data_IF_182020478660
#
_entry.id   IF_182020478660
#
_cell.length_a   1.000
_cell.length_b   1.000
_cell.length_c   1.000
_cell.angle_alpha   90.00
_cell.angle_beta   90.00
_cell.angle_gamma   90.00
#
_symmetry.space_group_name_H-M   'P 1'
#
loop_
_entity.id
_entity.type
_entity.pdbx_description
1 polymer ?
#
# COMPACT_ATOMS: atom_id res chain seq x y z
N UNK A 1 25.32 2.98 31.83
CA UNK A 1 24.22 3.15 31.97
C UNK A 1 23.91 1.96 32.12
N UNK A 2 22.67 1.41 32.35
CA UNK A 2 21.92 -0.34 32.65
C UNK A 2 21.55 -0.55 31.30
N UNK A 3 21.68 -1.84 30.74
CA UNK A 3 21.04 -2.00 29.35
C UNK A 3 19.50 -2.49 29.25
N UNK A 4 18.66 -2.22 30.91
CA UNK A 4 17.54 -2.33 30.47
C UNK A 4 16.81 -0.78 30.31
N UNK A 5 17.78 0.31 30.44
CA UNK A 5 17.54 1.99 30.32
C UNK A 5 17.60 1.51 28.60
N UNK A 6 18.85 1.32 28.24
CA UNK A 6 19.08 1.11 26.59
C UNK A 6 18.25 0.20 25.93
N UNK A 7 17.48 -0.98 26.18
CA UNK A 7 16.41 -1.25 25.61
C UNK A 7 15.22 -0.62 25.77
N UNK A 8 14.91 -0.12 26.63
CA UNK A 8 13.38 0.62 26.80
C UNK A 8 13.41 2.12 25.57
N UNK A 9 14.75 2.65 25.68
CA UNK A 9 15.23 3.93 24.81
C UNK A 9 14.92 3.50 23.58
N UNK A 10 15.68 2.38 23.22
CA UNK A 10 15.36 1.61 21.77
C UNK A 10 13.92 1.15 21.56
N UNK A 11 13.05 0.77 22.80
CA UNK A 11 12.15 0.34 21.87
C UNK A 11 10.95 1.67 21.99
N UNK A 12 11.15 3.13 22.48
CA UNK A 12 10.24 4.24 22.50
C UNK A 12 10.88 4.45 20.86
N UNK A 13 12.18 4.99 20.65
CA UNK A 13 12.67 5.15 19.55
C UNK A 13 12.18 4.30 18.26
N UNK A 14 12.00 2.40 18.16
CA UNK A 14 11.04 2.43 17.48
C UNK A 14 9.45 2.36 17.12
N UNK A 15 9.05 3.05 18.11
CA UNK A 15 7.75 3.40 18.00
C UNK A 15 7.25 4.49 16.87
N UNK A 16 8.62 5.45 17.25
CA UNK A 16 8.61 6.77 16.32
C UNK A 16 8.99 6.48 15.10
N UNK A 17 9.68 5.52 14.76
CA UNK A 17 9.91 5.34 13.18
C UNK A 17 8.94 4.75 12.37
N UNK A 18 8.51 5.30 10.74
CA UNK A 18 7.88 4.82 10.20
C UNK A 18 8.22 3.38 9.70
N UNK A 19 7.41 1.71 9.84
CA UNK A 19 8.00 0.89 9.14
C UNK A 19 7.07 0.51 7.90
N UNK A 20 8.15 0.18 6.99
CA UNK A 20 7.91 -0.47 5.71
C UNK A 20 6.85 -1.85 5.87
N UNK A 21 5.77 -1.97 5.25
CA UNK A 21 4.46 -2.98 4.86
C UNK A 21 4.88 -3.50 3.68
N UNK A 22 4.98 -2.56 2.47
CA UNK A 22 5.63 -3.64 1.20
C UNK A 22 6.21 -2.06 0.11
N UNK A 23 7.15 -2.31 -0.75
CA UNK A 23 7.97 -2.23 -1.46
C UNK A 23 7.48 0.13 -1.41
N UNK A 24 5.91 -0.33 -1.59
CA UNK A 24 5.68 1.28 -1.73
C UNK A 24 4.82 1.66 -0.70
N UNK A 25 4.36 0.66 0.49
CA UNK A 25 3.64 1.42 1.70
C UNK A 25 4.59 1.26 2.56
N UNK A 26 4.61 2.28 3.35
CA UNK A 26 4.93 2.67 4.88
C UNK A 26 3.47 3.00 5.81
N UNK A 27 3.73 2.78 7.14
CA UNK A 27 2.81 2.78 8.13
C UNK A 27 3.79 3.55 9.79
N UNK A 28 2.82 4.05 10.20
CA UNK A 28 3.49 4.47 11.25
C UNK A 28 2.40 5.67 12.64
N UNK A 29 3.19 5.96 13.19
CA UNK A 29 2.42 7.34 13.70
C UNK A 29 2.02 8.14 13.46
N UNK A 30 1.36 9.41 13.40
CA UNK A 30 1.02 10.76 13.31
C UNK A 30 2.11 11.51 13.13
N UNK A 31 3.40 11.48 14.59
CA UNK A 31 4.54 12.00 14.67
C UNK A 31 5.69 11.47 13.13
N UNK A 32 5.04 10.53 12.10
CA UNK A 32 5.67 10.41 11.21
C UNK A 32 5.83 11.62 10.33
N UNK A 33 4.65 12.19 9.98
CA UNK A 33 4.51 13.44 9.42
C UNK A 33 5.72 14.79 9.36
N UNK A 34 6.31 14.37 10.94
CA UNK A 34 7.58 15.19 11.23
C UNK A 34 8.69 15.35 10.69
N UNK A 35 8.75 14.09 10.24
CA UNK A 35 10.37 13.56 9.69
C UNK A 35 10.75 13.33 8.33
N UNK A 36 10.57 14.91 7.52
CA UNK A 36 10.69 15.10 6.38
C UNK A 36 11.75 14.08 5.76
N UNK A 37 13.09 14.20 6.69
CA UNK A 37 14.15 13.18 5.75
C UNK A 37 13.58 12.26 5.46
N UNK A 38 12.98 11.43 6.34
CA UNK A 38 12.43 9.90 5.89
C UNK A 38 11.58 9.71 4.98
N UNK A 39 10.29 10.98 4.72
CA UNK A 39 9.44 11.31 3.55
C UNK A 39 9.96 11.33 2.94
N UNK A 40 11.14 12.14 2.32
CA UNK A 40 11.77 12.18 1.09
C UNK A 40 12.57 11.33 0.75
N UNK A 41 13.31 10.59 1.67
CA UNK A 41 14.52 9.73 0.86
C UNK A 41 13.77 8.61 0.66
N UNK A 42 12.20 7.85 0.90
CA UNK A 42 11.42 7.05 0.60
C UNK A 42 10.35 7.49 -0.02
N UNK A 43 10.40 8.97 -1.02
CA UNK A 43 9.69 9.37 -2.46
C UNK A 43 8.10 9.52 -1.45
N UNK A 44 7.66 9.30 -0.07
CA UNK A 44 6.25 9.46 -0.12
C UNK A 44 5.69 10.98 -0.40
N UNK A 45 4.91 10.54 -0.98
CA UNK A 45 3.90 11.79 -1.81
C UNK A 45 2.59 11.65 -1.41
N UNK A 46 1.93 10.11 -1.10
CA UNK A 46 0.81 9.98 -0.64
C UNK A 46 0.57 9.63 1.01
N UNK A 47 -0.45 9.98 1.71
CA UNK A 47 -0.73 10.46 2.65
C UNK A 47 -2.11 9.81 2.98
N UNK A 48 -2.19 8.61 3.85
CA UNK A 48 -3.42 7.44 3.83
C UNK A 48 -3.79 8.09 5.65
N UNK A 49 -4.62 9.51 6.55
CA UNK A 49 -4.48 9.27 7.81
C UNK A 49 -6.13 8.23 7.99
N UNK A 50 -5.87 7.46 9.51
CA UNK A 50 -6.73 6.26 9.78
C UNK A 50 -6.89 6.50 11.31
N UNK A 51 -8.04 6.65 11.37
CA UNK A 51 -8.50 7.11 12.58
C UNK A 51 -8.42 8.01 13.36
N UNK A 52 -8.25 9.22 12.80
CA UNK A 52 -7.74 10.63 13.00
C UNK A 52 -9.28 11.74 12.58
N UNK A 53 -9.50 12.25 13.83
CA UNK A 53 -10.83 13.15 13.39
C UNK A 53 -9.90 14.25 11.48
N UNK A 54 -10.99 14.41 10.86
CA UNK A 54 -10.49 14.87 9.87
C UNK A 54 -9.92 16.28 9.98
N UNK A 55 -11.00 17.41 10.78
CA UNK A 55 -10.69 18.44 11.43
C UNK A 55 -9.17 18.66 12.05
N UNK A 56 -9.08 17.86 12.47
CA UNK A 56 -7.03 17.39 13.50
C UNK A 56 -6.24 16.83 12.60
N UNK A 57 -6.53 16.45 11.53
CA UNK A 57 -5.80 16.20 10.30
C UNK A 57 -5.13 17.26 9.29
N UNK A 58 -6.62 17.73 8.89
CA UNK A 58 -6.73 19.57 8.21
C UNK A 58 -5.66 20.34 9.09
N UNK A 59 -5.49 20.17 10.55
CA UNK A 59 -4.76 21.34 11.26
C UNK A 59 -3.29 21.14 10.79
N UNK A 60 -2.72 19.56 10.81
CA UNK A 60 -1.38 19.03 10.47
C UNK A 60 -1.28 19.35 9.10
N UNK A 61 -2.12 19.04 8.13
CA UNK A 61 -1.81 19.12 6.89
C UNK A 61 -1.60 21.15 6.21
N UNK A 62 -1.78 21.53 7.25
CA UNK A 62 -1.39 23.22 6.68
C UNK A 62 -0.14 23.36 6.52
N UNK A 63 0.68 22.54 7.37
CA UNK A 63 2.15 22.88 7.20
C UNK A 63 2.84 22.11 6.06
N UNK A 64 1.75 21.14 4.93
CA UNK A 64 2.54 20.05 4.25
C UNK A 64 2.27 21.42 2.81
N UNK A 65 3.69 21.03 1.83
CA UNK A 65 3.08 21.44 0.52
C UNK A 65 2.18 21.13 -0.08
N UNK A 66 0.76 21.34 -0.44
CA UNK A 66 -0.20 20.74 -1.34
C UNK A 66 0.26 20.27 -2.90
N UNK A 67 1.14 21.03 -3.33
CA UNK A 67 1.37 20.59 -4.66
C UNK A 67 2.20 19.48 -4.94
N UNK A 68 2.65 18.92 -3.74
CA UNK A 68 3.52 18.03 -3.69
C UNK A 68 2.95 16.90 -2.77
N UNK A 69 1.81 16.79 -2.16
CA UNK A 69 1.47 15.91 -1.41
C UNK A 69 0.04 15.88 -1.59
N UNK A 70 -0.64 14.11 -1.19
CA UNK A 70 -2.19 13.78 -1.53
C UNK A 70 -2.67 13.36 0.11
N UNK A 71 -3.33 14.19 0.52
CA UNK A 71 -4.06 13.83 1.80
C UNK A 71 -5.14 12.86 1.53
N UNK A 72 -5.61 11.80 1.93
CA UNK A 72 -7.00 10.68 2.28
C UNK A 72 -6.99 10.42 3.59
N UNK A 73 -8.45 10.89 4.43
CA UNK A 73 -8.15 10.29 5.66
C UNK A 73 -9.45 9.52 5.50
N UNK A 74 -9.39 8.78 6.24
CA UNK A 74 -10.59 7.42 6.52
C UNK A 74 -11.24 8.01 7.86
N UNK A 75 -12.23 8.49 8.05
CA UNK A 75 -12.98 9.19 8.78
C UNK A 75 -14.37 8.96 8.93
N UNK A 76 -14.97 7.66 9.54
CA UNK A 76 -16.49 7.24 9.07
C UNK A 76 -17.31 8.13 9.93
N UNK A 77 -17.05 9.21 10.55
CA UNK A 77 -17.80 10.09 11.66
C UNK A 77 -17.69 11.54 11.05
N UNK A 78 -17.09 11.65 9.50
CA UNK A 78 -16.73 12.76 9.04
C UNK A 78 -18.09 13.17 8.72
N UNK A 79 -19.05 14.27 8.93
CA UNK A 79 -20.39 14.83 8.48
C UNK A 79 -20.10 15.97 7.23
N UNK A 80 -20.23 15.76 6.16
CA UNK A 80 -19.80 16.80 4.80
C UNK A 80 -20.92 17.71 4.97
N UNK A 81 -22.14 17.22 5.53
CA UNK A 81 -23.31 18.33 5.83
C UNK A 81 -23.58 19.27 6.49
N UNK A 82 -22.35 18.91 8.11
CA UNK A 82 -22.26 19.73 9.25
C UNK A 82 -22.36 21.63 8.52
N UNK A 83 -23.19 21.79 8.71
CA UNK A 83 -23.47 23.27 8.66
C UNK A 83 -23.55 23.55 10.00
N UNK A 84 -22.63 24.24 10.85
CA UNK A 84 -22.45 24.97 12.45
C UNK A 84 -23.22 25.75 12.75
N UNK A 85 -24.80 26.51 11.34
CA UNK A 85 -25.22 27.73 11.57
C UNK A 85 -26.44 26.90 11.49
N UNK A 86 -27.03 25.86 11.83
CA UNK A 86 -27.93 24.88 12.30
C UNK A 86 -28.68 25.10 13.47
N UNK A 87 -27.35 24.68 14.77
CA UNK A 87 -28.00 25.56 16.06
C UNK A 87 -26.40 25.72 16.76
N UNK A 88 -26.85 26.84 17.83
CA UNK A 88 -26.10 27.66 18.89
C UNK A 88 -24.29 28.57 17.99
N UNK A 89 -24.58 29.20 17.62
CA UNK A 89 -23.81 30.42 16.99
C UNK A 89 -22.95 30.48 18.78
N UNK A 90 -21.97 30.08 19.15
CA UNK A 90 -20.86 30.38 20.40
C UNK A 90 -19.70 31.54 19.41
N UNK A 91 -20.18 32.73 19.67
CA UNK A 91 -18.95 33.78 19.26
C UNK A 91 -17.89 32.98 19.64
N UNK A 92 -16.86 33.08 18.90
CA UNK A 92 -15.56 32.41 19.51
C UNK A 92 -14.30 31.89 18.75
N UNK A 93 -15.32 30.93 17.59
CA UNK A 93 -14.71 29.48 16.71
C UNK A 93 -14.94 29.98 15.60
N UNK A 94 -14.49 30.55 15.02
CA UNK A 94 -14.82 30.40 13.45
C UNK A 94 -13.24 29.84 12.98
N UNK A 95 -12.26 29.65 12.95
CA UNK A 95 -11.09 29.52 12.16
C UNK A 95 -11.48 28.15 11.97
N UNK A 96 -11.44 27.26 12.71
CA UNK A 96 -11.77 25.35 12.10
C UNK A 96 -12.23 25.41 11.41
N UNK A 97 -13.20 25.56 10.84
CA UNK A 97 -13.86 25.22 10.13
C UNK A 97 -14.00 25.74 8.64
N UNK A 98 -13.47 26.84 8.48
CA UNK A 98 -12.45 27.47 6.66
C UNK A 98 -11.85 26.49 6.66
N UNK A 99 -10.47 26.12 7.87
CA UNK A 99 -9.43 24.90 7.14
C UNK A 99 -9.65 23.68 6.83
N UNK A 100 -11.17 23.54 7.53
CA UNK A 100 -11.24 21.98 6.99
C UNK A 100 -12.31 21.94 5.84
N UNK A 101 -12.74 22.53 5.08
CA UNK A 101 -13.57 22.91 3.82
C UNK A 101 -12.29 22.86 3.20
N UNK A 102 -11.42 24.20 2.98
CA UNK A 102 -10.11 24.50 2.49
C UNK A 102 -9.36 23.06 2.14
N UNK A 103 -9.24 22.41 2.92
CA UNK A 103 -8.34 20.91 3.07
C UNK A 103 -9.25 20.00 2.38
N UNK A 104 -10.59 19.90 2.36
CA UNK A 104 -11.27 18.94 1.49
C UNK A 104 -10.93 19.52 0.37
N UNK A 105 -11.44 20.11 0.14
CA UNK A 105 -11.58 21.19 -1.38
C UNK A 105 -10.25 21.09 -1.92
N UNK A 106 -9.32 21.61 -1.74
CA UNK A 106 -7.74 21.07 -2.27
C UNK A 106 -7.67 19.26 -2.58
N UNK A 107 -7.39 19.06 -1.42
CA UNK A 107 -7.20 17.51 -1.58
C UNK A 107 -8.16 16.51 -2.46
N UNK A 108 -9.26 16.88 -2.30
CA UNK A 108 -10.32 16.26 -2.96
C UNK A 108 -10.47 16.62 -4.77
N UNK A 109 -9.53 18.05 -4.79
CA UNK A 109 -9.06 18.23 -5.95
C UNK A 109 -8.09 17.36 -7.09
N UNK A 110 -6.98 17.37 -5.80
CA UNK A 110 -5.79 16.41 -6.13
C UNK A 110 -6.08 15.15 -6.47
N UNK A 111 -6.79 14.11 -5.63
CA UNK A 111 -7.38 12.97 -5.75
C UNK A 111 -8.10 12.78 -7.57
N UNK A 112 -8.96 13.77 -7.65
CA UNK A 112 -9.24 13.54 -9.08
C UNK A 112 -8.36 13.55 -9.84
N UNK A 113 -7.61 14.61 -9.74
CA UNK A 113 -6.38 14.47 -11.09
C UNK A 113 -6.01 13.25 -11.12
N UNK A 114 -5.34 12.69 -9.65
CA UNK A 114 -4.40 11.68 -9.91
C UNK A 114 -5.37 10.41 -10.46
N UNK A 115 -6.51 9.99 -9.73
CA UNK A 115 -7.62 9.21 -10.44
C UNK A 115 -7.85 9.30 -12.21
N UNK A 116 -8.10 10.67 -12.51
CA UNK A 116 -8.59 10.82 -14.12
C UNK A 116 -6.71 10.78 -15.00
N UNK A 117 -5.98 11.19 -14.40
CA UNK A 117 -4.56 10.54 -14.79
C UNK A 117 -4.16 9.36 -14.88
N UNK A 118 -4.66 8.33 -14.14
CA UNK A 118 -4.10 6.67 -13.65
C UNK A 118 -5.40 5.82 -14.97
N UNK A 119 -7.03 7.02 -14.81
CA UNK A 119 -7.29 6.24 -15.99
C UNK A 119 -7.07 6.20 -17.62
N UNK A 120 -6.79 7.74 -18.01
CA UNK A 120 -6.02 7.93 -18.87
C UNK A 120 -4.90 7.03 -19.55
N UNK A 121 -4.21 7.37 -18.24
CA UNK A 121 -2.92 6.25 -18.58
C UNK A 121 -3.39 4.72 -18.85
N UNK A 122 -3.73 4.27 -18.36
CA UNK A 122 -4.48 2.61 -18.67
C UNK A 122 -5.47 2.51 -19.82
N UNK A 123 -6.26 3.03 -20.28
CA UNK A 123 -6.80 3.52 -21.75
C UNK A 123 -5.51 3.69 -23.16
N UNK A 124 -4.97 4.35 -22.44
CA UNK A 124 -3.66 4.70 -23.84
C UNK A 124 -2.74 3.57 -24.09
N UNK A 125 -2.61 2.58 -22.60
CA UNK A 125 -1.79 1.64 -23.08
C UNK A 125 -2.56 0.51 -23.85
N UNK A 126 -3.97 0.10 -23.43
CA UNK A 126 -4.67 -0.62 -24.42
C UNK A 126 -4.87 -0.50 -25.46
N UNK A 127 -5.00 0.91 -26.11
CA UNK A 127 -5.34 1.23 -27.72
C UNK A 127 -3.72 1.85 -28.58
N UNK A 128 -2.66 1.15 -27.83
CA UNK A 128 -1.42 1.19 -28.52
C UNK A 128 -1.08 -0.18 -29.11
N UNK A 129 -1.17 -0.15 -30.33
CA UNK A 129 -0.86 -1.04 -31.29
C UNK A 129 0.41 -2.26 -31.05
N UNK A 130 1.15 -1.35 -29.66
CA UNK A 130 2.66 -1.99 -28.97
C UNK A 130 2.28 -2.90 -27.49
N UNK A 131 1.08 -2.71 -27.41
CA UNK A 131 0.28 -3.91 -26.34
C UNK A 131 0.76 -5.10 -26.58
N UNK A 132 1.79 -5.63 -26.53
CA UNK A 132 2.45 -7.35 -26.96
C UNK A 132 1.13 -8.67 -26.41
N UNK A 133 0.80 -7.57 -24.77
CA UNK A 133 -0.20 -8.24 -24.12
C UNK A 133 -1.59 -7.53 -23.94
N UNK A 134 -2.88 -8.01 -23.55
CA UNK A 134 -3.65 -7.08 -23.10
C UNK A 134 -3.79 -6.59 -21.43
N UNK A 135 -3.55 -5.70 -21.35
CA UNK A 135 -3.52 -5.08 -19.81
C UNK A 135 -5.05 -5.60 -19.43
N UNK A 136 -5.36 -5.52 -18.16
CA UNK A 136 -6.34 -4.81 -17.70
C UNK A 136 -6.85 -4.00 -17.35
N UNK A 137 -8.05 -3.60 -17.78
CA UNK A 137 -8.71 -2.36 -17.84
C UNK A 137 -8.56 -2.32 -16.27
N UNK A 138 -8.87 -0.53 -16.17
CA UNK A 138 -8.38 -0.19 -14.26
C UNK A 138 -9.52 -0.34 -13.73
N UNK A 139 -11.24 -0.50 -13.83
CA UNK A 139 -12.15 -1.02 -13.61
C UNK A 139 -12.15 -2.67 -13.51
N UNK A 140 -11.43 -3.14 -13.90
CA UNK A 140 -11.40 -4.86 -13.55
C UNK A 140 -9.81 -4.90 -12.40
N UNK A 141 -9.00 -3.98 -11.88
CA UNK A 141 -8.30 -4.18 -10.74
C UNK A 141 -8.99 -3.24 -9.64
N UNK A 142 -9.82 -2.71 -9.57
CA UNK A 142 -10.56 -1.84 -8.62
C UNK A 142 -11.55 -3.35 -8.31
N UNK A 143 -11.99 -2.79 -6.88
CA UNK A 143 -13.30 -3.25 -6.43
C UNK A 143 -14.58 -2.24 -6.32
N UNK A 144 -14.15 -1.16 -6.87
CA UNK A 144 -15.27 -0.08 -7.07
C UNK A 144 -14.75 1.32 -8.04
N UNK A 145 -15.50 1.56 -8.96
CA UNK A 145 -15.06 2.32 -10.17
C UNK A 145 -14.34 3.81 -9.91
N UNK A 146 -13.28 3.84 -10.40
CA UNK A 146 -12.53 4.67 -10.08
C UNK A 146 -13.07 6.32 -9.89
N UNK A 147 -14.12 6.40 -10.38
CA UNK A 147 -14.85 7.80 -10.34
C UNK A 147 -15.77 7.85 -8.88
N UNK A 148 -15.57 6.49 -8.05
CA UNK A 148 -16.24 7.00 -6.79
C UNK A 148 -15.25 7.91 -5.77
N UNK A 149 -14.12 7.74 -6.22
CA UNK A 149 -12.80 8.39 -5.51
C UNK A 149 -12.37 9.78 -5.51
N UNK A 150 -13.46 10.74 -5.68
CA UNK A 150 -13.60 12.19 -5.93
C UNK A 150 -13.29 13.40 -4.93
N UNK A 151 -13.30 12.81 -3.36
CA UNK A 151 -13.71 13.05 -2.43
C UNK A 151 -12.43 12.40 -1.20
N UNK A 152 -11.57 13.67 -0.65
CA UNK A 152 -10.14 13.01 -0.30
C UNK A 152 -11.07 12.58 1.28
N UNK A 153 -12.33 12.39 1.93
CA UNK A 153 -12.60 12.16 3.18
C UNK A 153 -13.58 10.37 2.82
N UNK A 154 -13.35 9.51 3.56
CA UNK A 154 -13.92 8.13 3.36
C UNK A 154 -14.69 7.41 4.14
N UNK A 155 -15.26 7.94 4.69
CA UNK A 155 -16.72 7.53 5.15
C UNK A 155 -17.26 6.47 5.58
N UNK A 156 -16.44 5.47 4.68
CA UNK A 156 -16.84 3.89 4.40
C UNK A 156 -16.43 3.13 5.93
N UNK A 157 -17.27 2.06 6.10
CA UNK A 157 -17.34 1.58 7.28
C UNK A 157 -17.87 -0.66 6.60
N UNK A 158 -17.04 -1.22 7.47
CA UNK A 158 -17.25 -2.76 7.53
C UNK A 158 -16.48 -3.06 6.60
N UNK A 159 -17.12 -3.71 5.17
CA UNK A 159 -16.08 -4.52 4.28
C UNK A 159 -15.49 -3.61 3.33
N UNK A 160 -16.52 -2.39 2.95
CA UNK A 160 -16.08 -0.99 2.07
C UNK A 160 -15.38 -0.28 2.31
N UNK A 161 -14.89 0.05 3.55
CA UNK A 161 -13.58 0.36 3.74
C UNK A 161 -11.96 -0.09 3.30
N UNK A 162 -12.28 -1.40 3.52
CA UNK A 162 -11.24 -2.30 3.28
C UNK A 162 -10.67 -2.41 1.33
N UNK A 163 -12.24 -2.68 0.86
CA UNK A 163 -12.10 -2.08 -0.85
C UNK A 163 -11.86 -1.18 -0.52
N UNK A 164 -12.33 -0.01 -0.52
CA UNK A 164 -11.69 1.38 -0.92
C UNK A 164 -10.19 1.90 0.03
N UNK A 165 -9.82 1.12 0.89
CA UNK A 165 -8.38 1.21 0.89
C UNK A 165 -7.79 0.66 0.01
N UNK A 166 -7.83 -0.60 -0.54
CA UNK A 166 -6.61 -1.39 -1.54
C UNK A 166 -7.05 -0.82 -2.61
N UNK A 167 -8.42 -0.03 -3.37
CA UNK A 167 -8.27 0.29 -4.28
C UNK A 167 -7.54 1.53 -4.73
N UNK A 168 -7.84 2.80 -3.49
CA UNK A 168 -6.44 3.74 -3.55
C UNK A 168 -4.83 3.38 -3.19
N UNK A 169 -4.39 2.14 -2.56
CA UNK A 169 -3.68 2.18 -2.79
C UNK A 169 -3.24 1.66 -4.25
N UNK A 170 -3.85 1.33 -4.68
CA UNK A 170 -3.79 0.68 -6.30
C UNK A 170 -3.63 1.63 -6.87
N UNK A 171 -4.17 2.61 -7.08
CA UNK A 171 -4.29 4.03 -7.87
C UNK A 171 -2.78 4.77 -7.46
N UNK A 172 -3.21 4.88 -6.54
CA UNK A 172 -1.32 5.90 -5.95
C UNK A 172 -0.15 4.73 -6.60
N UNK A 173 -0.48 3.47 -6.41
CA UNK A 173 0.56 2.86 -7.22
C UNK A 173 0.87 2.88 -8.68
N UNK A 174 -0.50 2.90 -9.40
CA UNK A 174 -1.06 2.50 -10.63
C UNK A 174 -0.06 4.43 -11.25
N UNK A 175 -0.13 5.78 -10.20
CA UNK A 175 -0.33 6.94 -10.79
C UNK A 175 1.23 7.05 -10.89
N UNK A 176 2.48 5.76 -10.01
CA UNK A 176 3.69 5.98 -10.19
C UNK A 176 4.62 7.63 -9.57
N UNK A 177 3.43 7.99 -9.02
CA UNK A 177 3.77 9.67 -8.46
C UNK A 177 4.73 9.63 -7.21
N UNK A 178 4.60 8.58 -6.36
CA UNK A 178 5.50 8.52 -4.98
C UNK A 178 4.67 7.25 -3.95
N UNK A 179 5.70 7.11 -3.06
CA UNK A 179 4.73 6.23 -2.20
C UNK A 179 3.93 6.58 -0.90
N UNK A 180 3.38 5.44 0.04
CA UNK A 180 2.26 5.61 0.27
C UNK A 180 2.56 5.55 1.68
N UNK A 181 2.42 6.72 2.77
CA UNK A 181 2.42 6.62 4.12
C UNK A 181 1.12 6.52 5.09
N UNK A 182 0.70 5.34 5.30
CA UNK A 182 -0.97 4.94 6.33
C UNK A 182 -0.67 5.51 7.98
N UNK A 183 -1.17 6.31 8.35
CA UNK A 183 -0.77 7.09 9.65
C UNK A 183 -1.89 6.85 10.49
N UNK A 184 -1.84 6.83 11.86
CA UNK A 184 -2.58 7.02 12.81
C UNK A 184 -2.22 8.11 13.63
N UNK A 185 -3.21 8.22 14.89
CA UNK A 185 -2.22 8.90 16.11
C UNK A 185 -1.19 8.32 17.00
N UNK A 186 -1.08 7.09 17.10
CA UNK A 186 -0.37 6.42 17.71
C UNK A 186 0.51 5.43 16.90
N UNK A 187 -0.11 5.12 15.82
CA UNK A 187 0.46 3.84 14.89
C UNK A 187 0.01 2.29 15.35
N UNK A 188 -0.69 2.87 16.76
CA UNK A 188 -0.81 0.96 17.12
C UNK A 188 -2.31 1.21 16.88
N UNK A 189 -2.67 1.64 16.71
CA UNK A 189 -4.54 1.57 16.90
C UNK A 189 -5.17 0.25 15.74
N UNK A 190 -6.22 -0.31 16.20
CA UNK A 190 -7.41 -1.52 15.49
C UNK A 190 -7.29 -1.08 14.11
N UNK A 191 -7.85 0.05 14.04
CA UNK A 191 -8.52 0.47 12.57
C UNK A 191 -6.84 0.10 11.87
N UNK A 192 -6.30 1.05 11.98
CA UNK A 192 -5.17 0.98 11.23
C UNK A 192 -4.07 -0.32 10.83
N UNK A 193 -4.51 -1.21 12.14
CA UNK A 193 -3.57 -2.59 11.54
C UNK A 193 -4.74 -3.30 11.28
N UNK A 194 -5.92 -3.00 11.22
CA UNK A 194 -7.12 -4.33 10.12
C UNK A 194 -7.07 -3.65 8.81
N UNK A 195 -6.98 -2.13 8.48
CA UNK A 195 -6.77 -1.44 7.05
C UNK A 195 -5.17 -2.47 6.49
N UNK A 196 -4.23 -2.33 7.22
CA UNK A 196 -3.30 -3.03 7.09
C UNK A 196 -2.86 -4.16 6.79
N UNK A 197 -3.59 -5.07 7.28
CA UNK A 197 -3.90 -6.90 6.90
C UNK A 197 -4.88 -6.88 5.70
N UNK A 198 -5.81 -5.90 5.96
CA UNK A 198 -6.96 -6.14 4.32
C UNK A 198 -5.99 -6.10 3.32
N UNK A 199 -4.73 -5.28 3.41
CA UNK A 199 -3.62 -4.98 1.85
C UNK A 199 -3.40 -6.18 1.80
N UNK A 200 -2.82 -7.05 3.18
CA UNK A 200 -1.55 -8.27 3.17
C UNK A 200 -2.89 -9.22 2.40
N UNK A 201 -4.24 -9.39 2.97
CA UNK A 201 -4.73 -10.54 2.45
C UNK A 201 -5.14 -10.07 0.40
N UNK A 202 -5.17 -8.82 0.64
CA UNK A 202 -5.21 -8.61 -0.97
C UNK A 202 -3.72 -9.02 -2.11
N UNK A 203 -2.95 -9.28 -1.51
CA UNK A 203 -1.58 -8.85 -2.03
C UNK A 203 -1.33 -10.54 -2.19
N UNK A 204 -1.73 -11.30 -0.97
CA UNK A 204 -1.62 -12.47 -1.05
C UNK A 204 -2.72 -13.41 -0.55
N UNK A 205 -3.99 -13.91 -1.40
CA UNK A 205 -5.08 -14.17 -1.10
C UNK A 205 -5.16 -15.68 -0.53
N UNK A 206 -3.83 -16.12 -0.62
CA UNK A 206 -4.01 -17.44 0.58
C UNK A 206 -3.48 -17.27 1.85
N UNK A 207 -3.18 -16.15 2.47
CA UNK A 207 -2.75 -16.12 3.62
C UNK A 207 -3.91 -16.30 4.71
N UNK A 208 -3.86 -16.45 5.51
CA UNK A 208 -5.09 -16.26 6.86
C UNK A 208 -4.79 -14.95 7.55
N UNK A 209 -6.27 -14.53 7.87
CA UNK A 209 -6.37 -13.04 8.50
C UNK A 209 -5.56 -13.48 9.93
N UNK A 210 -5.21 -14.79 10.58
CA UNK A 210 -4.01 -14.44 11.85
C UNK A 210 -2.65 -14.27 11.30
N UNK A 211 -2.19 -14.42 9.74
CA UNK A 211 -0.69 -14.37 9.59
C UNK A 211 -0.41 -13.08 9.09
N UNK A 212 -1.22 -12.46 7.94
CA UNK A 212 -1.45 -11.70 7.75
C UNK A 212 -1.48 -10.47 8.72
N UNK A 213 -1.95 -10.90 10.41
CA UNK A 213 -1.56 -10.17 11.48
C UNK A 213 -0.40 -10.07 11.91
N UNK A 214 0.26 -11.76 12.08
CA UNK A 214 1.30 -11.94 12.68
C UNK A 214 2.60 -10.82 11.80
N UNK A 215 2.26 -11.04 10.54
CA UNK A 215 3.25 -10.30 9.51
C UNK A 215 3.16 -9.11 10.30
N UNK A 216 2.25 -8.11 10.16
CA UNK A 216 2.18 -6.62 10.39
C UNK A 216 2.32 -6.49 11.94
N UNK A 217 2.18 -7.40 13.20
CA UNK A 217 3.08 -7.96 14.22
C UNK A 217 4.42 -7.74 14.05
N UNK A 218 4.85 -8.58 13.36
CA UNK A 218 6.45 -8.80 12.76
C UNK A 218 7.37 -7.28 13.13
N UNK A 219 6.49 -6.37 11.99
CA UNK A 219 7.11 -5.38 11.53
C UNK A 219 6.87 -3.92 13.16
N UNK A 220 5.38 -4.33 13.38
CA UNK A 220 5.11 -3.28 14.59
C UNK A 220 5.19 -4.17 16.01
N UNK A 221 5.57 -4.44 16.36
CA UNK A 221 5.30 -5.15 17.81
C UNK A 221 4.07 -4.59 19.10
N UNK A 222 4.45 -3.54 18.93
CA UNK A 222 3.40 -2.46 20.12
C UNK A 222 2.07 -2.75 19.40
N UNK A 223 1.67 -3.12 17.96
CA UNK A 223 0.23 -4.01 18.19
C UNK A 223 -0.22 -4.57 18.55
N UNK A 224 0.53 -5.57 19.47
CA UNK A 224 0.18 -6.41 19.81
C UNK A 224 -0.55 -6.19 21.60
N UNK A 225 -0.23 -5.03 22.20
CA UNK A 225 -0.83 -4.57 23.52
C UNK A 225 -2.33 -3.92 23.83
N UNK A 226 -2.36 -3.30 22.96
CA UNK A 226 -3.96 -2.78 22.80
C UNK A 226 -4.96 -3.77 22.36
N UNK A 227 -5.50 -4.39 22.91
CA UNK A 227 -7.03 -4.67 22.38
C UNK A 227 -7.10 -5.06 20.83
N UNK A 228 -6.81 -5.95 19.97
CA UNK A 228 -7.75 -6.27 18.67
C UNK A 228 -8.01 -7.62 18.95
N UNK A 229 -9.35 -6.99 20.17
CA UNK A 229 -10.24 -7.81 20.64
C UNK A 229 -11.17 -8.55 19.15
N UNK A 230 -10.75 -9.69 19.19
CA UNK A 230 -11.47 -10.67 17.70
C UNK A 230 -12.67 -10.23 17.65
N UNK A 231 -13.59 -9.99 18.75
CA UNK A 231 -14.91 -9.41 18.64
C UNK A 231 -15.74 -8.37 18.03
N UNK A 232 -14.22 -7.52 17.40
CA UNK A 232 -15.29 -5.73 17.01
C UNK A 232 -14.83 -5.77 14.97
N UNK A 233 -13.38 -6.01 15.21
CA UNK A 233 -12.74 -5.72 13.69
C UNK A 233 -12.64 -7.11 12.99
N UNK A 234 -12.51 -8.60 13.41
CA UNK A 234 -12.60 -9.59 12.52
C UNK A 234 -13.60 -9.76 11.88
N UNK A 235 -14.78 -9.67 12.46
CA UNK A 235 -15.78 -10.25 11.71
C UNK A 235 -16.12 -9.61 10.56
N UNK A 236 -15.69 -8.53 9.95
CA UNK A 236 -15.39 -7.59 8.70
C UNK A 236 -14.37 -8.24 7.65
N UNK A 237 -12.91 -8.16 8.69
CA UNK A 237 -11.53 -9.04 8.10
C UNK A 237 -11.95 -10.37 7.69
N UNK A 238 -12.63 -11.40 7.95
CA UNK A 238 -12.69 -12.43 8.00
C UNK A 238 -13.92 -12.32 6.87
N UNK A 239 -14.60 -12.15 6.79
CA UNK A 239 -15.82 -11.71 5.48
C UNK A 239 -15.25 -11.03 4.25
N UNK A 240 -14.25 -9.72 4.50
CA UNK A 240 -13.48 -9.97 3.27
C UNK A 240 -12.62 -10.64 2.47
N UNK A 241 -11.73 -11.09 3.56
CA UNK A 241 -11.01 -12.58 3.37
C UNK A 241 -11.94 -13.67 2.29
N UNK A 242 -12.95 -14.25 3.01
CA UNK A 242 -13.69 -14.96 2.29
C UNK A 242 -14.06 -14.01 0.41
N UNK A 243 -14.49 -13.08 0.93
CA UNK A 243 -15.13 -12.56 -0.74
C UNK A 243 -13.91 -12.27 -2.04
N UNK A 244 -12.30 -11.91 -0.77
CA UNK A 244 -11.04 -12.20 -2.11
C UNK A 244 -11.15 -13.62 -2.31
N UNK A 245 -11.10 -14.89 -1.60
CA UNK A 245 -11.38 -16.47 -2.52
C UNK A 245 -11.91 -16.81 -3.32
N UNK A 246 -13.56 -16.11 -3.14
CA UNK A 246 -14.57 -16.35 -4.05
C UNK A 246 -14.31 -15.80 -5.18
N UNK A 247 -13.43 -14.96 -4.89
CA UNK A 247 -13.29 -13.81 -6.58
C UNK A 247 -12.25 -15.07 -7.13
N UNK A 248 -11.34 -15.37 -6.16
CA UNK A 248 -10.32 -16.20 -7.39
C UNK A 248 -10.28 -17.47 -7.61
N UNK A 249 -11.50 -18.11 -6.90
CA UNK A 249 -12.10 -19.35 -7.22
C UNK A 249 -12.77 -19.11 -8.80
N UNK A 250 -13.35 -18.04 -9.05
CA UNK A 250 -13.69 -17.57 -10.17
C UNK A 250 -13.63 -17.63 -11.31
N UNK A 251 -12.46 -16.69 -11.05
CA UNK A 251 -11.28 -16.49 -11.90
C UNK A 251 -10.69 -17.71 -12.86
N UNK A 252 -10.22 -18.78 -11.67
CA UNK A 252 -9.90 -19.94 -12.16
C UNK A 252 -10.19 -21.09 -13.10
N UNK A 253 -12.23 -20.97 -12.70
CA UNK A 253 -12.62 -21.80 -13.82
C UNK A 253 -13.56 -21.76 -14.95
N UNK A 254 -12.67 -20.54 -15.55
CA UNK A 254 -12.79 -19.94 -17.27
C UNK A 254 -11.44 -19.93 -18.08
N UNK A 255 -11.07 -21.17 -18.27
CA UNK A 255 -10.02 -20.58 -19.19
C UNK A 255 -10.08 -20.39 -20.70
N UNK A 256 -10.86 -20.12 -20.88
CA UNK A 256 -11.22 -19.76 -22.55
C UNK A 256 -13.00 -19.50 -23.07
N UNK A 257 -13.65 -18.82 -22.21
CA UNK A 257 -14.88 -18.31 -22.70
C UNK A 257 -15.52 -16.88 -22.29
N UNK A 258 -15.19 -15.99 -22.97
CA UNK A 258 -16.04 -14.73 -22.94
C UNK A 258 -15.34 -13.97 -23.98
N UNK A 259 -14.96 -13.76 -25.27
CA UNK A 259 -15.44 -12.83 -26.65
C UNK A 259 -16.19 -13.66 -27.31
N UNK A 260 -17.33 -13.70 -27.10
CA UNK A 260 -18.52 -14.14 -28.14
C UNK A 260 -19.47 -13.12 -27.99
N UNK A 261 -19.22 -11.94 -28.08
CA UNK A 261 -19.82 -10.92 -28.33
C UNK A 261 -20.35 -10.81 -29.93
N UNK A 262 -21.60 -11.22 -29.97
CA UNK A 262 -22.25 -10.93 -31.37
C UNK A 262 -22.07 -9.47 -32.37
N UNK A 263 -20.87 -9.86 -33.03
CA UNK A 263 -20.76 -8.65 -34.49
C UNK A 263 -21.47 -10.30 -35.56
N UNK A 264 -22.52 -9.81 -36.13
CA UNK A 264 -22.78 -9.84 -37.38
C UNK A 264 -23.01 -9.04 -38.15
N UNK A 265 -21.45 -9.02 -39.18
CA UNK A 265 -21.49 -9.05 -40.22
C UNK A 265 -19.61 -8.96 -40.82
N UNK A 266 -19.83 -8.81 -42.14
CA UNK A 266 -18.60 -9.25 -42.81
C UNK A 266 -17.44 -10.13 -43.11
N UNK A 267 -18.09 -11.06 -44.06
CA UNK A 267 -16.93 -11.91 -44.99
C UNK A 267 -15.58 -12.53 -44.76
N UNK A 268 -15.75 -13.93 -44.86
CA UNK A 268 -14.47 -14.63 -45.53
C UNK A 268 -13.84 -13.67 -46.84
N UNK A 269 -12.33 -14.42 -46.29
CA UNK A 269 -11.09 -14.09 -47.68
C UNK A 269 -10.38 -15.44 -46.57
N UNK A 270 -10.27 -16.38 -47.37
CA UNK A 270 -9.63 -17.61 -47.58
C UNK A 270 -8.26 -17.81 -47.75
N UNK A 271 -7.40 -18.01 -47.09
CA UNK A 271 -5.98 -18.49 -48.09
C UNK A 271 -5.45 -19.34 -46.86
N UNK A 272 -5.48 -20.73 -47.01
CA UNK A 272 -4.85 -21.57 -47.72
C UNK A 272 -2.97 -21.67 -46.96
N UNK A 273 -3.02 -22.73 -46.62
CA UNK A 273 -1.68 -23.65 -47.08
C UNK A 273 -0.12 -23.08 -46.05
N UNK A 274 0.59 -23.59 -45.44
CA UNK A 274 1.67 -24.98 -45.47
C UNK A 274 1.97 -25.87 -44.48
N UNK A 275 1.63 -26.63 -44.11
CA UNK A 275 1.93 -27.68 -43.09
C UNK A 275 3.71 -27.97 -43.86
N UNK A 276 4.19 -28.26 -42.78
CA UNK A 276 5.60 -29.18 -43.13
C UNK A 276 6.27 -29.54 -41.59
N UNK A 277 6.57 -30.76 -41.27
CA UNK A 277 7.41 -31.17 -40.32
C UNK A 277 9.06 -31.65 -41.15
N UNK A 278 9.70 -31.80 -40.17
CA UNK A 278 10.95 -32.12 -39.95
C UNK A 278 11.69 -32.37 -39.17
N UNK A 279 11.90 -33.97 -38.02
CA UNK A 279 12.94 -34.62 -38.52
C UNK A 279 14.20 -34.31 -38.34
N UNK A 280 14.57 -34.68 -36.78
CA UNK A 280 15.50 -36.09 -36.66
C UNK A 280 16.39 -35.56 -36.88
N UNK A 281 17.83 -35.74 -35.73
CA UNK A 281 18.63 -36.83 -35.74
C UNK A 281 19.65 -36.69 -34.23
N UNK A 282 19.75 -37.99 -33.80
CA UNK A 282 20.58 -38.44 -32.34
C UNK A 282 21.98 -38.21 -32.20
N UNK A 283 22.58 -37.72 -30.83
CA UNK A 283 23.47 -38.10 -30.82
C UNK A 283 23.53 -38.66 -29.17
N UNK A 284 24.09 -39.27 -28.94
CA UNK A 284 24.49 -40.11 -27.82
C UNK A 284 26.00 -39.75 -27.15
N UNK A 285 26.24 -39.68 -26.03
CA UNK A 285 27.79 -39.55 -25.23
C UNK A 285 27.32 -39.77 -24.40
N UNK A 286 28.15 -40.89 -23.50
CA UNK A 286 28.10 -41.57 -22.56
C UNK A 286 29.50 -40.26 -21.92
N UNK A 287 28.94 -40.36 -20.42
CA UNK A 287 30.40 -40.61 -19.51
C UNK A 287 29.69 -40.78 -18.53
N UNK A 288 29.66 -41.83 -17.48
CA UNK A 288 29.78 -43.35 -16.20
C UNK A 288 31.23 -41.62 -15.62
N UNK A 289 31.17 -41.18 -14.40
CA UNK A 289 31.17 -41.40 -12.98
C UNK A 289 31.68 -41.76 -12.19
N UNK A 290 31.51 -42.49 -11.41
CA UNK A 290 31.01 -42.49 -10.07
C UNK A 290 31.94 -41.81 -9.00
N UNK A 291 31.43 -41.35 -7.92
CA UNK A 291 31.72 -41.40 -6.56
C UNK A 291 30.94 -41.25 -5.33
N UNK A 292 30.27 -42.53 -4.59
CA UNK A 292 30.67 -42.63 -3.29
C UNK A 292 29.76 -41.00 -2.71
N UNK A 293 28.83 -41.24 -1.74
CA UNK A 293 28.96 -41.33 -0.48
C UNK A 293 29.59 -39.94 0.26
N UNK A 294 28.89 -38.92 1.22
CA UNK A 294 29.29 -38.90 2.71
C UNK A 294 27.78 -37.73 3.39
N UNK A 295 27.43 -39.01 4.01
CA UNK A 295 26.60 -38.23 5.24
C UNK A 295 27.19 -37.52 6.16
N UNK A 296 27.14 -36.09 6.61
CA UNK A 296 27.60 -35.47 7.72
C UNK A 296 26.30 -34.87 8.26
N UNK A 297 26.23 -35.19 9.24
CA UNK A 297 25.17 -34.06 10.37
C UNK A 297 25.72 -32.95 11.06
N UNK A 298 25.14 -32.28 11.08
CA UNK A 298 25.49 -31.20 12.60
C UNK A 298 26.66 -30.86 13.17
N UNK A 299 27.06 -29.55 13.34
CA UNK A 299 27.39 -28.88 14.52
C UNK A 299 28.12 -27.15 14.28
N UNK A 300 27.57 -26.38 14.58
CA UNK A 300 27.67 -25.20 15.72
C UNK A 300 29.57 -25.03 15.28
N UNK A 301 29.24 -23.59 14.33
CA UNK A 301 30.81 -22.58 14.67
C UNK A 301 29.99 -21.08 14.66
N UNK A 302 29.79 -20.70 16.05
CA UNK A 302 30.28 -18.93 16.32
C UNK A 302 31.52 -18.81 15.78
N UNK A 303 31.67 -17.77 15.32
CA UNK A 303 33.04 -17.15 14.82
C UNK A 303 32.66 -15.67 14.88
N UNK A 304 33.20 -15.14 16.23
CA UNK A 304 33.83 -13.91 16.39
C UNK A 304 34.90 -12.95 15.14
N UNK A 305 34.40 -12.32 14.38
CA UNK A 305 35.86 -11.49 14.13
C UNK A 305 35.11 -9.80 13.95
N UNK A 306 35.81 -9.25 15.01
CA UNK A 306 35.87 -7.76 14.80
C UNK A 306 36.35 -7.09 13.63
N UNK A 307 36.12 -6.24 12.50
CA UNK A 307 36.81 -5.09 11.95
C UNK A 307 36.89 -3.85 12.39
N UNK A 308 37.13 -3.16 13.59
CA UNK A 308 37.57 -1.39 13.50
C UNK A 308 37.74 -0.69 12.14
N UNK A 309 37.30 -0.07 11.88
CA UNK A 309 37.86 1.07 10.32
C UNK A 309 37.22 2.13 11.31
N UNK A 310 38.30 3.05 11.62
CA UNK A 310 38.37 4.42 11.84
C UNK A 310 38.69 5.60 10.59
N UNK A 311 38.18 6.47 10.57
CA UNK A 311 38.09 7.32 9.48
C UNK A 311 39.28 8.25 9.84
N UNK A 312 40.59 8.55 9.18
CA UNK A 312 41.72 9.47 9.68
C UNK A 312 40.75 10.69 9.36
N UNK A 313 41.03 11.49 10.63
CA UNK A 313 40.70 13.48 10.34
C UNK A 313 41.94 13.90 10.03
N UNK A 314 41.72 14.22 8.52
CA UNK A 314 42.60 15.54 8.10
C UNK A 314 43.17 17.04 8.92
N UNK A 315 43.95 17.42 9.29
CA UNK A 315 44.27 18.43 9.76
C UNK A 315 44.62 19.37 8.71
N UNK A 316 43.77 20.29 9.11
CA UNK A 316 43.50 22.07 8.28
C UNK A 316 44.13 23.01 9.02
N UNK A 317 45.61 23.47 8.36
CA UNK A 317 46.33 24.19 9.18
C UNK A 317 46.01 25.83 8.63
N UNK A 318 46.30 26.71 9.86
CA UNK A 318 46.14 27.91 9.98
C UNK A 318 47.16 28.81 8.91
N UNK A 319 46.49 29.60 8.29
CA UNK A 319 47.57 30.78 7.38
C UNK A 319 47.65 31.97 8.35
N UNK A 320 47.91 33.15 8.77
CA UNK A 320 48.04 34.38 9.23
C UNK A 320 48.41 35.20 7.66
N UNK A 321 47.77 36.41 7.77
CA UNK A 321 48.25 37.57 7.34
C UNK A 321 46.79 38.77 8.01
#
# INVERSE_FOLDING_TARGET
MSFQNQFVVASWKNQLIPQQLTNNVFFGPLNALSQLRFLQANNIKFFVAVGIPTARVAQYCQSLPSEQCLVVNFDPNFDPNFDPNSDQKTPGNQQPQDVVSQYCRTQSASLRLVTAEVSAQTETNYNSDRGLTPQPELEQLLYHSAGIYERNVITAQGIDVFEAFNDLLKIFKLSNAGNVLVFSSSGNESDLSSLLVSHILHTNSQASVCEALQYVRSLRPTIAQTGLDFSTSFPSLAQFAERLRSKHILQEDYPDARVGGLSLNATSLATKRRNMPSSDEEEEEDAEDDNASANLSFASLQSERAAAGTPKARKIADRPF
#
